data_IF_204286001963
#
_entry.id   IF_204286001963
#
_cell.length_a   1.000
_cell.length_b   1.000
_cell.length_c   1.000
_cell.angle_alpha   90.00
_cell.angle_beta   90.00
_cell.angle_gamma   90.00
#
_symmetry.space_group_name_H-M   'P 1'
#
loop_
_entity.id
_entity.type
_entity.pdbx_description
1 polymer ?
#
# COMPACT_ATOMS: atom_id res chain seq x y z
N UNK A 1 -8.07 24.69 -2.50
CA UNK A 1 -8.43 23.36 -2.84
C UNK A 1 -8.92 22.57 -1.88
N UNK A 2 -10.47 22.29 -1.39
CA UNK A 2 -10.99 21.75 -0.78
C UNK A 2 -10.14 20.68 -0.14
N UNK A 3 -9.91 20.50 1.51
CA UNK A 3 -9.36 19.95 2.64
C UNK A 3 -9.69 18.18 1.93
N UNK A 4 -8.88 17.66 1.38
CA UNK A 4 -8.98 15.83 0.86
C UNK A 4 -8.35 15.46 2.39
N UNK A 5 -8.15 15.98 3.54
CA UNK A 5 -7.76 15.09 4.45
C UNK A 5 -8.56 15.24 5.78
N UNK A 6 -10.10 15.62 5.97
CA UNK A 6 -10.97 15.80 6.58
C UNK A 6 -11.63 14.41 7.14
N UNK A 7 -10.51 13.49 7.56
CA UNK A 7 -11.26 12.47 7.66
C UNK A 7 -12.06 12.60 9.52
N UNK A 8 -13.14 11.39 10.03
CA UNK A 8 -14.01 11.01 10.53
C UNK A 8 -12.68 10.74 11.87
N UNK A 9 -13.00 10.79 13.13
CA UNK A 9 -12.43 10.41 14.34
C UNK A 9 -12.91 8.93 13.81
N UNK A 10 -11.03 8.41 14.13
CA UNK A 10 -10.94 6.55 13.82
C UNK A 10 -11.61 6.00 12.60
N UNK A 11 -11.53 7.13 11.48
CA UNK A 11 -11.00 6.43 10.16
C UNK A 11 -9.75 5.86 9.73
N UNK A 12 -10.16 4.78 8.83
CA UNK A 12 -8.77 4.05 8.78
C UNK A 12 -8.88 4.04 6.89
N UNK A 13 -7.93 5.01 6.41
CA UNK A 13 -7.43 5.12 5.11
C UNK A 13 -6.66 4.07 4.38
N UNK A 14 -7.33 3.34 3.41
CA UNK A 14 -6.42 2.37 2.45
C UNK A 14 -6.30 2.87 0.89
N UNK A 15 -5.06 3.82 0.72
CA UNK A 15 -5.69 4.40 -0.77
C UNK A 15 -3.51 4.50 -1.23
N UNK A 16 -3.59 3.84 -2.48
CA UNK A 16 -2.15 4.06 -2.98
C UNK A 16 -1.77 5.70 -3.12
N UNK A 17 -3.09 6.61 -3.49
CA UNK A 17 -2.72 7.59 -3.96
C UNK A 17 -2.15 9.09 -2.64
N UNK A 18 -2.40 8.10 -1.31
CA UNK A 18 -1.92 8.73 -0.24
C UNK A 18 -0.09 9.18 -0.53
N UNK A 19 0.42 8.16 -1.26
CA UNK A 19 2.03 8.11 -1.59
C UNK A 19 1.99 9.52 -2.02
N UNK A 20 1.16 9.87 -2.83
CA UNK A 20 1.75 11.58 -3.56
C UNK A 20 1.35 12.54 -2.59
N UNK A 21 0.87 12.57 -1.28
CA UNK A 21 1.28 13.91 -0.34
C UNK A 21 1.36 12.98 1.15
N UNK A 22 2.44 12.88 1.41
CA UNK A 22 2.86 12.61 2.56
C UNK A 22 3.77 13.05 3.41
N UNK A 23 3.65 14.52 3.17
CA UNK A 23 3.84 15.58 3.95
C UNK A 23 2.82 16.46 4.26
N UNK A 24 2.10 16.46 3.03
CA UNK A 24 0.49 16.81 4.03
C UNK A 24 0.21 15.42 4.93
N UNK A 25 -0.02 14.38 4.99
CA UNK A 25 -0.30 13.64 5.93
C UNK A 25 0.82 13.63 7.74
N UNK A 26 1.79 13.93 6.96
CA UNK A 26 2.46 14.44 8.17
C UNK A 26 1.91 15.60 9.07
N UNK A 27 2.05 16.66 8.42
CA UNK A 27 1.33 17.96 8.73
C UNK A 27 0.15 17.76 9.62
N UNK A 28 -0.89 17.27 8.75
CA UNK A 28 -2.65 17.14 9.28
C UNK A 28 -2.33 15.65 10.54
N UNK A 29 -1.52 14.74 10.53
CA UNK A 29 -1.83 13.52 11.05
C UNK A 29 -1.02 12.91 12.29
N UNK A 30 0.10 13.87 11.93
CA UNK A 30 2.01 12.86 12.02
C UNK A 30 1.77 12.51 14.01
N UNK A 31 1.29 12.71 14.38
CA UNK A 31 1.73 12.71 15.98
C UNK A 31 0.13 12.26 16.50
N UNK A 32 -0.75 11.85 15.59
CA UNK A 32 -1.86 11.16 15.70
C UNK A 32 -2.88 10.21 15.24
N UNK A 33 -1.70 9.96 13.92
CA UNK A 33 -2.23 8.23 13.38
C UNK A 33 -1.13 7.46 13.59
N UNK A 34 -1.67 6.40 13.21
CA UNK A 34 -0.68 5.04 12.62
C UNK A 34 -0.45 4.90 11.10
N UNK A 35 1.11 5.11 10.92
CA UNK A 35 0.88 4.93 9.20
C UNK A 35 1.40 3.01 9.55
N UNK A 36 0.71 2.45 8.20
CA UNK A 36 0.93 1.04 8.20
C UNK A 36 1.74 1.16 7.09
N UNK A 37 2.32 0.56 6.89
CA UNK A 37 3.01 0.03 5.26
C UNK A 37 3.08 -1.45 5.39
N UNK A 38 1.54 -1.57 4.05
CA UNK A 38 1.47 -3.26 3.84
C UNK A 38 2.37 -3.37 3.02
N UNK A 39 3.67 -4.61 3.48
CA UNK A 39 4.50 -4.94 2.33
C UNK A 39 4.24 -6.53 1.75
N UNK A 40 5.13 -6.33 0.68
CA UNK A 40 5.25 -7.73 0.10
C UNK A 40 6.32 -7.62 -0.18
N UNK A 41 7.00 -9.08 -0.33
CA UNK A 41 8.31 -9.26 -1.45
C UNK A 41 8.33 -8.64 -2.60
N UNK A 42 9.82 -7.57 -2.91
CA UNK A 42 9.87 -6.42 -3.82
C UNK A 42 9.72 -7.06 -5.05
N UNK A 43 10.06 -8.00 -5.64
CA UNK A 43 9.51 -8.56 -7.06
C UNK A 43 8.51 -9.74 -7.11
N UNK A 44 7.94 -10.05 -6.58
CA UNK A 44 6.60 -10.27 -6.68
C UNK A 44 5.57 -8.97 -6.82
N UNK A 45 5.82 -8.06 -6.59
CA UNK A 45 4.75 -6.79 -6.64
C UNK A 45 5.33 -6.41 -7.94
N UNK A 46 6.66 -6.05 -8.32
CA UNK A 46 7.07 -6.13 -9.86
C UNK A 46 6.33 -7.03 -11.15
N UNK A 47 6.97 -8.19 -10.47
CA UNK A 47 5.84 -9.40 -11.88
C UNK A 47 4.80 -8.60 -11.82
N UNK A 48 4.15 -8.46 -10.80
CA UNK A 48 2.67 -8.53 -10.52
C UNK A 48 2.12 -6.77 -11.41
N UNK A 49 2.95 -5.84 -11.30
CA UNK A 49 2.96 -4.88 -11.84
C UNK A 49 2.91 -5.00 -13.36
N UNK A 50 3.90 -5.29 -13.60
CA UNK A 50 4.81 -5.80 -15.16
C UNK A 50 3.90 -6.60 -15.65
N UNK A 51 3.08 -7.49 -15.01
CA UNK A 51 2.03 -8.30 -15.99
C UNK A 51 0.52 -7.23 -16.55
N UNK A 52 0.64 -6.15 -16.25
CA UNK A 52 -0.48 -5.37 -16.86
C UNK A 52 -0.32 -4.27 -16.85
N UNK A 53 1.20 -3.64 -16.79
CA UNK A 53 2.19 -2.82 -17.25
C UNK A 53 1.55 -1.07 -17.73
N UNK A 54 0.44 -1.46 -18.99
CA UNK A 54 -0.16 -0.53 -19.43
C UNK A 54 -1.09 -0.08 -18.95
N UNK A 55 -1.77 -0.77 -17.81
CA UNK A 55 -3.09 -0.62 -17.30
C UNK A 55 -2.51 0.62 -15.93
N UNK A 56 -1.33 -0.18 -15.52
CA UNK A 56 -0.70 0.49 -14.35
C UNK A 56 0.31 1.77 -14.30
N UNK A 57 0.49 1.59 -15.62
CA UNK A 57 1.63 2.91 -16.25
C UNK A 57 1.03 4.78 -16.16
N UNK A 58 0.23 5.07 -15.91
CA UNK A 58 -0.42 6.11 -15.86
C UNK A 58 -0.45 6.77 -14.06
N UNK A 59 -0.58 5.51 -13.39
CA UNK A 59 -0.81 6.18 -12.38
C UNK A 59 0.22 6.35 -11.83
N UNK A 60 1.50 5.31 -11.93
CA UNK A 60 2.97 5.04 -11.39
C UNK A 60 3.66 6.72 -12.06
N UNK A 61 3.06 6.98 -13.28
CA UNK A 61 3.87 8.20 -13.66
C UNK A 61 3.50 9.41 -12.78
N UNK A 62 2.44 9.35 -12.09
CA UNK A 62 2.13 9.99 -10.68
C UNK A 62 2.30 10.00 -9.37
N UNK A 63 2.95 8.83 -9.23
CA UNK A 63 2.94 8.44 -7.69
C UNK A 63 4.70 8.27 -7.68
N UNK A 64 5.42 8.14 -8.61
CA UNK A 64 7.02 8.22 -8.53
C UNK A 64 7.48 8.96 -9.77
N UNK A 65 6.76 9.97 -9.99
CA UNK A 65 7.05 10.78 -11.33
C UNK A 65 9.01 10.66 -11.73
N UNK A 66 9.82 10.41 -10.68
CA UNK A 66 11.07 10.11 -10.72
C UNK A 66 11.74 9.11 -11.54
N UNK A 67 10.75 8.01 -11.66
CA UNK A 67 10.60 6.81 -12.27
C UNK A 67 11.74 7.22 -13.35
N UNK A 68 12.97 7.15 -14.33
CA UNK A 68 12.94 7.29 -15.59
C UNK A 68 12.33 6.10 -16.43
N UNK A 69 11.74 6.69 -17.49
CA UNK A 69 10.72 5.59 -18.34
C UNK A 69 11.80 5.97 -19.64
N UNK A 70 13.17 5.13 -19.62
CA UNK A 70 13.46 5.45 -21.12
C UNK A 70 13.22 4.76 -22.33
N UNK A 71 13.20 4.84 -22.90
CA UNK A 71 13.02 4.17 -24.82
C UNK A 71 13.79 2.38 -24.73
N UNK A 72 13.28 1.97 -24.70
CA UNK A 72 13.66 -0.33 -24.75
C UNK A 72 14.03 -0.59 -23.60
N UNK A 73 13.39 0.21 -22.13
CA UNK A 73 13.58 -0.41 -20.66
C UNK A 73 12.16 -1.29 -20.88
N UNK A 74 12.62 -2.69 -20.32
CA UNK A 74 11.60 -3.35 -19.70
C UNK A 74 10.31 -3.60 -19.03
N UNK A 75 8.73 -3.69 -19.24
CA UNK A 75 8.24 -3.62 -17.70
C UNK A 75 8.53 -3.95 -16.85
N UNK A 76 9.21 -5.23 -16.78
CA UNK A 76 9.64 -5.34 -15.17
C UNK A 76 10.51 -4.50 -14.79
N UNK A 77 11.55 -4.38 -15.50
CA UNK A 77 12.66 -3.54 -14.93
C UNK A 77 11.79 -1.96 -14.26
N UNK A 78 11.06 -1.52 -15.38
CA UNK A 78 10.44 -0.08 -15.12
C UNK A 78 9.38 -0.61 -13.63
N UNK A 79 8.90 -1.58 -13.27
CA UNK A 79 7.98 -2.13 -12.61
C UNK A 79 9.26 -2.35 -11.03
N UNK A 80 10.21 -3.13 -11.20
CA UNK A 80 11.20 -2.74 -10.23
C UNK A 80 11.89 -1.52 -9.25
N UNK A 81 12.17 -0.53 -10.16
CA UNK A 81 12.20 1.01 -10.26
C UNK A 81 10.91 1.70 -9.51
N UNK A 82 10.12 1.43 -9.84
CA UNK A 82 9.13 1.87 -8.96
C UNK A 82 8.85 1.92 -7.52
N UNK A 83 8.92 0.30 -7.63
CA UNK A 83 8.81 -0.27 -6.37
C UNK A 83 9.73 0.06 -5.38
N UNK A 84 10.82 0.28 -5.68
CA UNK A 84 12.23 0.63 -5.46
C UNK A 84 11.77 2.31 -4.89
N UNK A 85 11.55 2.83 -5.91
CA UNK A 85 11.35 4.43 -5.15
C UNK A 85 10.15 4.39 -4.20
N UNK A 86 8.66 3.57 -4.33
CA UNK A 86 8.30 3.75 -3.48
C UNK A 86 8.40 3.33 -2.09
N UNK A 87 9.05 2.11 -2.05
CA UNK A 87 9.47 1.75 -0.72
C UNK A 87 10.21 2.11 -0.36
N UNK A 88 11.62 3.38 -0.97
CA UNK A 88 12.34 4.37 -0.29
C UNK A 88 11.85 5.29 0.41
N UNK A 89 10.64 5.80 -0.67
CA UNK A 89 9.53 7.17 -0.06
C UNK A 89 8.76 6.66 1.36
N UNK A 90 8.30 5.54 1.23
CA UNK A 90 7.49 4.97 2.67
C UNK A 90 8.61 4.71 3.34
N UNK A 91 9.78 4.08 3.58
CA UNK A 91 10.58 4.19 4.74
C UNK A 91 11.44 5.28 4.99
N UNK A 92 11.59 6.36 4.03
CA UNK A 92 12.00 7.47 4.81
C UNK A 92 10.91 7.94 5.89
N UNK A 93 10.08 8.60 4.73
CA UNK A 93 8.66 8.90 5.74
C UNK A 93 8.57 8.68 6.78
N UNK A 94 8.10 7.24 7.24
CA UNK A 94 8.11 6.07 8.54
C UNK A 94 9.35 6.87 9.40
N UNK A 95 10.48 7.04 8.95
CA UNK A 95 11.33 7.58 9.78
C UNK A 95 11.51 9.33 10.14
N UNK A 96 10.24 9.83 9.96
CA UNK A 96 10.04 11.18 10.14
C UNK A 96 8.44 10.86 10.81
N UNK A 97 7.94 10.42 11.23
CA UNK A 97 6.64 10.25 11.90
C UNK A 97 6.93 9.50 13.46
N UNK A 98 6.27 9.71 14.55
CA UNK A 98 6.60 8.84 15.75
C UNK A 98 5.94 7.60 15.74
N UNK A 99 4.57 7.41 15.03
CA UNK A 99 3.27 5.88 15.11
C UNK A 99 3.37 5.54 13.90
N UNK A 100 4.51 4.88 13.49
CA UNK A 100 4.39 3.51 12.03
C UNK A 100 4.86 2.17 12.81
N UNK A 101 4.43 1.64 11.47
CA UNK A 101 4.66 0.07 11.62
C UNK A 101 4.72 -0.19 10.22
N UNK A 102 5.60 -1.46 9.99
CA UNK A 102 5.25 -2.63 8.90
C UNK A 102 4.48 -3.82 9.17
N UNK A 103 3.55 -3.92 8.26
CA UNK A 103 2.95 -5.53 8.25
C UNK A 103 3.75 -6.35 6.72
N UNK A 104 4.12 -7.11 7.04
CA UNK A 104 4.00 -8.28 5.78
C UNK A 104 3.44 -9.19 5.83
N UNK A 105 2.94 -9.16 4.64
CA UNK A 105 2.01 -9.82 4.28
C UNK A 105 2.04 -11.57 3.94
N UNK A 106 2.98 -11.73 4.04
CA UNK A 106 3.45 -13.32 4.14
C UNK A 106 3.24 -13.58 5.81
N UNK A 107 2.95 -12.42 6.63
CA UNK A 107 3.11 -12.73 8.11
C UNK A 107 1.96 -12.10 8.64
N UNK A 108 1.17 -11.67 8.18
CA UNK A 108 -0.18 -10.62 8.45
C UNK A 108 -1.10 -11.31 9.35
N UNK A 109 -1.25 -12.22 9.56
CA UNK A 109 -2.12 -12.88 10.65
C UNK A 109 -1.20 -12.90 12.06
N UNK A 110 -0.18 -13.38 11.94
CA UNK A 110 0.60 -13.43 13.33
C UNK A 110 0.91 -12.07 13.42
N UNK A 111 1.46 -10.55 12.41
CA UNK A 111 1.40 -9.55 12.57
C UNK A 111 0.82 -8.73 13.36
N UNK A 112 -0.90 -9.37 13.11
CA UNK A 112 -2.08 -8.17 12.98
C UNK A 112 -2.52 -7.98 14.57
N UNK A 113 -2.05 -9.09 15.85
CA UNK A 113 -2.29 -8.77 17.31
C UNK A 113 -1.79 -7.22 17.65
N UNK A 114 -0.30 -7.17 16.89
CA UNK A 114 0.52 -5.97 16.79
C UNK A 114 -0.28 -4.88 16.36
N UNK A 115 -1.02 -5.16 15.35
CA UNK A 115 -1.65 -3.89 14.88
C UNK A 115 -2.68 -3.59 15.42
N UNK A 116 -3.47 -4.56 15.97
CA UNK A 116 -5.07 -4.92 16.59
C UNK A 116 -4.58 -3.47 18.21
N UNK A 117 -4.26 -4.09 18.86
CA UNK A 117 -3.56 -3.68 19.82
C UNK A 117 -2.97 -1.57 20.04
N UNK A 118 -2.24 -1.73 18.89
CA UNK A 118 -1.49 -0.24 18.58
C UNK A 118 -3.02 0.41 17.97
N UNK A 119 -3.88 0.53 17.30
CA UNK A 119 -5.13 0.75 16.79
C UNK A 119 -5.73 1.17 17.92
N UNK A 120 -6.22 0.61 19.14
CA UNK A 120 -6.89 0.37 19.83
C UNK A 120 -8.24 -0.17 19.48
N UNK A 121 -8.10 -1.20 18.84
CA UNK A 121 -9.39 -2.26 17.98
C UNK A 121 -9.88 -2.50 19.20
N UNK A 122 -11.48 -3.04 19.62
CA UNK A 122 -12.50 -3.75 20.20
C UNK A 122 -13.01 -4.89 19.43
N UNK A 123 -13.45 -6.00 20.34
CA UNK A 123 -14.48 -6.60 20.15
C UNK A 123 -13.66 -7.92 19.79
N UNK A 124 -14.24 -8.94 18.93
CA UNK A 124 -13.53 -10.34 18.99
C UNK A 124 -12.38 -10.54 18.19
N UNK A 125 -10.84 -10.10 19.24
CA UNK A 125 -10.04 -10.16 18.39
C UNK A 125 -9.33 -11.56 18.16
N UNK A 126 -10.21 -13.02 18.49
CA UNK A 126 -9.55 -14.27 18.02
C UNK A 126 -10.65 -14.58 16.41
N UNK A 127 -11.95 -13.99 16.59
CA UNK A 127 -12.42 -14.12 15.19
C UNK A 127 -11.98 -12.86 14.20
N UNK A 128 -11.37 -12.05 14.29
CA UNK A 128 -10.62 -11.18 13.50
C UNK A 128 -9.77 -11.51 12.81
N UNK A 129 -8.57 -12.52 14.46
CA UNK A 129 -7.27 -13.22 13.60
C UNK A 129 -7.85 -14.65 12.55
N UNK A 130 -8.99 -15.26 12.85
CA UNK A 130 -9.45 -16.51 12.28
C UNK A 130 -9.77 -15.82 10.82
N UNK A 131 -9.86 -14.72 10.48
CA UNK A 131 -10.69 -14.27 9.10
C UNK A 131 -9.23 -14.29 8.24
N UNK A 132 -8.00 -13.89 8.23
CA UNK A 132 -7.14 -14.40 7.64
C UNK A 132 -7.12 -15.87 7.01
N UNK A 133 -7.78 -17.00 7.91
CA UNK A 133 -8.37 -18.11 7.28
C UNK A 133 -9.20 -18.21 5.91
N UNK A 134 -9.90 -17.36 5.65
CA UNK A 134 -11.24 -17.42 5.13
C UNK A 134 -10.61 -16.57 3.41
N UNK A 135 -10.96 -17.13 2.80
CA UNK A 135 -10.45 -16.69 1.01
C UNK A 135 -12.04 -16.15 0.77
N UNK A 136 -12.12 -15.02 0.52
CA UNK A 136 -12.68 -14.13 -0.11
C UNK A 136 -12.41 -13.86 -1.92
N UNK A 137 -11.52 -14.16 -2.27
CA UNK A 137 -10.79 -13.95 -3.26
C UNK A 137 -10.64 -15.98 -3.90
N UNK A 138 -11.74 -16.50 -4.28
CA UNK A 138 -11.98 -17.10 -5.30
C UNK A 138 -12.34 -16.85 -6.50
N UNK A 139 -11.07 -16.18 -7.78
CA UNK A 139 -11.11 -16.02 -8.93
C UNK A 139 -11.84 -16.85 -9.96
N UNK A 140 -12.89 -16.53 -10.06
CA UNK A 140 -13.68 -16.99 -11.09
C UNK A 140 -12.97 -17.32 -12.72
N UNK A 141 -11.39 -17.98 -12.86
CA UNK A 141 -11.05 -17.54 -13.88
C UNK A 141 -11.93 -17.64 -14.92
N UNK A 142 -12.81 -16.85 -16.06
CA UNK A 142 -12.83 -16.48 -17.11
C UNK A 142 -13.85 -15.57 -17.39
N UNK A 143 -14.05 -14.96 -16.46
CA UNK A 143 -14.86 -13.40 -17.10
C UNK A 143 -14.13 -12.22 -17.41
N UNK A 144 -12.83 -12.19 -17.09
CA UNK A 144 -12.16 -10.80 -17.33
C UNK A 144 -11.30 -10.24 -18.65
N UNK A 145 -11.28 -12.21 -19.32
CA UNK A 145 -10.61 -11.49 -21.28
C UNK A 145 -11.48 -11.47 -22.03
N UNK A 146 -12.91 -11.31 -22.18
CA UNK A 146 -13.48 -11.07 -22.96
C UNK A 146 -14.39 -9.24 -23.45
N UNK A 147 -13.76 -8.34 -22.26
CA UNK A 147 -13.87 -6.51 -23.04
C UNK A 147 -12.55 -6.03 -22.94
N UNK A 148 -12.11 -6.19 -24.02
CA UNK A 148 -11.29 -4.84 -24.31
C UNK A 148 -10.93 -5.39 -25.67
#
# INVERSE_FOLDING_TARGET
>A
MANRLDYPEAHIEVDRRLLANLDGLKSAFGSDSLFVHLRRESADVAESIASDWHAQEPVMRTLAPDVDISAGTSPLDLARRYVDSVRTAIEAFQATVPYSMTIDLERAKSQFAEFWYRIGAEGDHAAAIDEFDRRYDAVRSDAWRSAR
#
